data_IF_778504377746
#
_entry.id   IF_778504377746
#
_cell.length_a   1.000
_cell.length_b   1.000
_cell.length_c   1.000
_cell.angle_alpha   90.00
_cell.angle_beta   90.00
_cell.angle_gamma   90.00
#
_symmetry.space_group_name_H-M   'P 1'
#
loop_
_entity.id
_entity.type
_entity.pdbx_description
1 polymer ?
#
# COMPACT_ATOMS: atom_id res chain seq x y z
N UNK A 1 -1.25 2.54 -13.73
CA UNK A 1 -1.81 2.73 -12.86
C UNK A 1 -2.02 1.01 -12.30
N UNK A 2 -1.25 0.87 -11.12
CA UNK A 2 -1.18 -0.22 -10.36
C UNK A 2 -2.23 -0.76 -9.36
N UNK A 3 -2.75 -1.58 -9.88
CA UNK A 3 -4.17 -2.25 -9.45
C UNK A 3 -3.83 -2.72 -7.67
N UNK A 4 -3.15 -3.67 -7.88
CA UNK A 4 -2.46 -5.14 -6.88
C UNK A 4 -1.19 -4.62 -7.69
N UNK A 5 -0.23 -5.52 -6.40
CA UNK A 5 1.22 -6.09 -6.32
C UNK A 5 1.10 -7.39 -5.98
N UNK A 6 1.60 -8.61 -6.61
CA UNK A 6 1.45 -9.60 -5.93
C UNK A 6 3.18 -10.49 -5.57
N UNK A 7 3.41 -10.25 -4.48
CA UNK A 7 5.12 -10.56 -4.44
C UNK A 7 5.64 -11.31 -3.08
N UNK A 8 6.93 -11.21 -2.90
CA UNK A 8 6.86 -11.85 -1.01
C UNK A 8 6.98 -10.36 -0.30
N UNK A 9 6.95 -10.41 0.49
CA UNK A 9 7.23 -9.31 2.04
C UNK A 9 8.46 -9.85 2.16
N UNK A 10 9.65 -8.79 1.92
CA UNK A 10 10.99 -8.81 2.45
C UNK A 10 11.37 -7.83 3.14
N UNK A 11 10.51 -6.97 3.68
CA UNK A 11 11.12 -5.86 4.96
C UNK A 11 9.62 -5.36 5.33
N UNK A 12 9.69 -4.63 6.59
CA UNK A 12 8.44 -4.09 7.24
C UNK A 12 9.14 -3.47 8.38
N UNK A 13 8.75 -2.37 8.19
CA UNK A 13 8.78 -0.86 9.15
C UNK A 13 7.64 -0.71 9.82
N UNK A 14 7.85 0.46 10.02
CA UNK A 14 6.35 1.39 11.40
C UNK A 14 5.36 1.47 10.20
N UNK A 15 5.60 1.60 9.32
CA UNK A 15 4.54 2.29 8.32
C UNK A 15 4.49 1.88 6.99
N UNK A 16 4.98 0.64 6.38
CA UNK A 16 5.43 0.69 5.22
C UNK A 16 5.81 -1.25 5.17
N UNK A 17 5.88 -1.36 4.09
CA UNK A 17 5.96 -2.95 4.51
C UNK A 17 7.00 -2.69 2.19
N UNK A 18 8.06 -3.75 2.21
CA UNK A 18 8.27 -3.83 0.81
C UNK A 18 8.07 -4.87 0.22
N UNK A 19 7.88 -5.22 -0.91
CA UNK A 19 7.46 -6.16 -1.78
C UNK A 19 7.91 -6.54 -2.75
N UNK A 20 8.54 -7.72 -2.79
CA UNK A 20 9.29 -7.92 -3.84
C UNK A 20 8.99 -8.65 -5.02
N UNK A 21 8.57 -8.08 -6.17
CA UNK A 21 7.84 -8.64 -7.68
C UNK A 21 9.15 -8.82 -8.54
N UNK A 22 9.72 -10.24 -8.59
CA UNK A 22 10.22 -10.50 -9.35
C UNK A 22 11.69 -9.23 -9.66
N UNK A 23 12.07 -9.26 -8.32
CA UNK A 23 13.55 -8.38 -8.24
C UNK A 23 13.53 -6.97 -8.45
N UNK A 24 12.21 -7.05 -7.93
CA UNK A 24 11.67 -5.12 -7.78
C UNK A 24 10.79 -4.94 -6.47
N UNK A 25 11.78 -4.17 -6.21
CA UNK A 25 11.07 -4.05 -4.29
C UNK A 25 10.40 -2.54 -4.23
N UNK A 26 8.77 -2.88 -4.05
CA UNK A 26 7.83 -1.89 -3.82
C UNK A 26 7.32 -1.61 -2.73
N UNK A 27 7.72 -0.55 -2.35
CA UNK A 27 7.74 0.26 -0.81
C UNK A 27 6.26 0.73 -1.18
N UNK A 28 5.35 0.37 0.22
CA UNK A 28 3.91 0.25 0.09
C UNK A 28 3.49 1.09 1.57
N UNK A 29 3.26 2.11 1.79
CA UNK A 29 2.51 2.15 2.89
C UNK A 29 1.42 1.66 3.59
N UNK A 30 1.07 1.17 4.71
CA UNK A 30 -0.13 0.68 5.16
C UNK A 30 -0.54 1.07 6.44
N UNK A 31 -1.40 0.75 6.90
CA UNK A 31 -2.00 1.40 8.05
C UNK A 31 -1.49 0.47 9.26
N UNK A 32 -1.44 -0.84 9.30
CA UNK A 32 -0.51 -1.84 9.86
C UNK A 32 -0.13 -2.68 9.49
N UNK A 33 1.48 -2.56 9.51
CA UNK A 33 1.95 -3.91 8.96
C UNK A 33 2.30 -4.83 9.25
N UNK A 34 1.97 -5.34 10.42
CA UNK A 34 1.99 -6.49 11.47
C UNK A 34 0.57 -7.14 11.40
N UNK A 35 0.02 -6.88 10.18
CA UNK A 35 -1.10 -8.05 9.59
C UNK A 35 -0.25 -8.56 8.38
N UNK A 36 0.89 -8.15 7.91
CA UNK A 36 1.92 -8.72 7.04
C UNK A 36 2.45 -9.67 7.56
N UNK A 37 3.25 -10.58 6.97
CA UNK A 37 4.13 -11.55 7.36
C UNK A 37 5.69 -11.68 6.44
N UNK A 38 6.20 -11.43 7.26
CA UNK A 38 8.03 -11.41 6.10
C UNK A 38 8.03 -12.35 6.03
N UNK A 39 8.21 -12.36 4.19
CA UNK A 39 8.63 -13.72 3.55
C UNK A 39 7.42 -14.17 3.40
N UNK A 40 6.59 -13.76 3.56
CA UNK A 40 5.27 -15.11 3.12
C UNK A 40 4.41 -14.00 0.95
N UNK A 41 3.93 -14.95 0.41
CA UNK A 41 3.72 -14.51 -0.83
C UNK A 41 2.27 -13.66 -0.46
N UNK A 42 2.25 -12.31 -0.81
CA UNK A 42 0.83 -11.55 -0.53
C UNK A 42 0.24 -11.17 -1.74
N UNK A 43 -1.13 -11.02 -1.94
CA UNK A 43 -1.29 -9.54 -3.01
C UNK A 43 -1.99 -8.79 -1.77
N UNK A 44 -1.06 -7.82 -2.50
CA UNK A 44 -1.52 -6.17 -1.83
C UNK A 44 -2.51 -5.20 -2.99
N UNK A 45 -3.16 -4.69 -2.59
CA UNK A 45 -4.17 -3.96 -3.11
C UNK A 45 -3.81 -2.60 -2.80
N UNK A 46 -3.40 -2.00 -4.11
CA UNK A 46 -2.82 -0.64 -4.06
C UNK A 46 -3.23 0.71 -4.48
N UNK A 47 -3.18 1.52 -3.75
CA UNK A 47 -3.83 3.07 -4.36
C UNK A 47 -2.34 3.93 -5.06
N UNK A 48 -2.09 4.34 -5.94
CA UNK A 48 -1.08 5.36 -6.55
C UNK A 48 -1.07 6.52 -6.77
N UNK A 49 -0.83 7.03 -5.62
CA UNK A 49 -0.38 8.60 -5.81
C UNK A 49 0.51 9.64 -6.26
N UNK A 50 0.04 10.42 -7.23
CA UNK A 50 1.32 10.75 -8.43
C UNK A 50 1.34 12.14 -7.72
N UNK A 51 2.57 12.54 -7.42
CA UNK A 51 2.76 13.87 -7.02
C UNK A 51 4.23 14.34 -8.01
N UNK A 52 4.40 15.85 -8.07
CA UNK A 52 5.48 16.27 -8.58
C UNK A 52 6.68 15.71 -7.77
N UNK A 53 7.09 15.46 -6.50
CA UNK A 53 8.22 14.95 -6.22
C UNK A 53 8.29 13.60 -5.87
N UNK A 54 7.69 12.65 -6.59
CA UNK A 54 7.64 11.49 -6.67
C UNK A 54 6.06 10.57 -6.69
N UNK A 55 6.19 9.22 -6.36
CA UNK A 55 5.12 8.65 -6.15
C UNK A 55 5.03 7.40 -5.08
N UNK A 56 3.44 7.80 -4.57
CA UNK A 56 3.43 7.25 -3.21
C UNK A 56 2.90 5.69 -3.42
N UNK A 57 2.75 4.36 -3.19
CA UNK A 57 1.49 3.47 -3.13
C UNK A 57 1.32 3.38 -1.49
N UNK A 58 -0.23 3.09 -1.89
CA UNK A 58 -0.77 2.92 -0.39
C UNK A 58 -1.30 1.76 -0.62
N UNK A 59 -1.48 0.84 0.91
CA UNK A 59 -1.40 -0.69 0.40
C UNK A 59 -2.41 -0.93 1.27
N UNK A 60 -3.36 -2.29 0.95
CA UNK A 60 -4.44 -2.74 1.77
C UNK A 60 -4.49 -4.35 1.38
N UNK A 61 -5.18 -4.97 2.46
CA UNK A 61 -5.48 -6.73 2.36
C UNK A 61 -6.24 -6.42 1.60
N UNK A 62 -7.28 -6.14 1.74
CA UNK A 62 -8.80 -6.25 1.33
C UNK A 62 -9.02 -4.86 0.01
N UNK A 63 -9.86 -5.24 -1.11
CA UNK A 63 -10.11 -4.59 -1.93
C UNK A 63 -11.35 -3.48 -1.19
N UNK A 64 -12.49 -3.89 -0.15
CA UNK A 64 -13.29 -3.20 0.74
C UNK A 64 -12.17 -2.23 1.73
N UNK A 65 -11.11 -2.21 2.67
CA UNK A 65 -10.41 -1.41 2.55
C UNK A 65 -10.19 -0.69 1.91
N UNK A 66 -9.50 -0.89 0.84
CA UNK A 66 -8.77 0.14 -0.37
C UNK A 66 -9.79 0.81 -0.68
N UNK A 67 -11.44 0.56 -1.14
CA UNK A 67 -12.15 1.34 -1.75
C UNK A 67 -12.84 2.08 -0.26
N UNK A 68 -12.92 1.89 1.08
CA UNK A 68 -13.28 3.27 1.70
C UNK A 68 -11.90 4.06 2.00
N UNK A 69 -10.74 3.80 1.94
CA UNK A 69 -9.75 4.90 1.96
C UNK A 69 -9.90 5.65 1.01
N UNK A 70 -10.12 5.20 -0.42
CA UNK A 70 -10.70 6.07 -1.21
C UNK A 70 -11.68 7.14 -1.17
N UNK A 71 -13.11 6.50 -0.49
CA UNK A 71 -13.87 7.47 -0.16
C UNK A 71 -13.28 8.45 0.89
N UNK A 72 -12.50 8.07 1.73
CA UNK A 72 -12.42 8.87 2.57
C UNK A 72 -11.54 10.32 1.95
N UNK A 73 -10.67 9.99 1.08
CA UNK A 73 -9.54 11.18 0.62
C UNK A 73 -10.65 11.84 -0.23
N UNK A 74 -11.47 11.00 -1.38
CA UNK A 74 -12.23 12.37 -2.06
C UNK A 74 -13.53 12.74 -1.11
N UNK A 75 -13.81 12.45 -0.27
CA UNK A 75 -15.07 13.04 0.34
C UNK A 75 -14.85 14.00 1.18
N UNK A 76 -14.23 13.59 2.10
CA UNK A 76 -13.59 14.43 3.13
C UNK A 76 -11.82 15.42 2.65
N UNK A 77 -11.23 15.21 1.95
CA UNK A 77 -10.33 15.84 1.33
C UNK A 77 -9.07 15.87 2.23
N UNK A 78 -8.65 14.67 2.72
CA UNK A 78 -8.50 14.05 3.80
C UNK A 78 -7.29 13.81 3.16
N UNK A 79 -5.44 14.02 3.17
CA UNK A 79 -4.66 13.23 2.77
C UNK A 79 -4.36 12.24 2.75
N UNK A 80 -3.68 11.32 1.24
CA UNK A 80 -3.71 10.03 1.85
C UNK A 80 -2.73 9.47 3.14
N UNK A 81 -2.35 9.64 3.57
CA UNK A 81 -1.60 9.42 4.82
C UNK A 81 -1.87 9.48 6.24
N UNK A 82 -2.94 10.84 6.07
CA UNK A 82 -3.80 11.02 7.12
C UNK A 82 -5.15 9.91 6.90
N UNK A 83 -5.73 9.47 6.18
CA UNK A 83 -6.27 8.35 5.78
C UNK A 83 -5.89 7.14 5.80
N UNK A 84 -4.73 6.40 5.71
CA UNK A 84 -4.60 5.29 6.21
C UNK A 84 -3.98 5.49 7.37
#
# INVERSE_FOLDING_TARGET
>A
MYSYIKGIIVDMARDHIVVDNQGIGYLIYVSNPYQFTKGKETLVYVYQQVKEDGILLFGFLSKEEKDLFLKLIMVKGIGCKTAI
#
